data_IF_977097593104
#
_entry.id   IF_977097593104
#
_cell.length_a   1.000
_cell.length_b   1.000
_cell.length_c   1.000
_cell.angle_alpha   90.00
_cell.angle_beta   90.00
_cell.angle_gamma   90.00
#
_symmetry.space_group_name_H-M   'P 1'
#
loop_
_entity.id
_entity.type
_entity.pdbx_description
1 polymer ?
#
# COMPACT_ATOMS: atom_id res chain seq x y z
N UNK A 1 -3.99 4.73 28.00
CA UNK A 1 -4.38 3.89 26.88
C UNK A 1 -4.36 4.39 25.75
N UNK A 2 -3.68 4.18 25.04
CA UNK A 2 -2.81 4.43 23.84
C UNK A 2 -3.38 2.77 22.76
N UNK A 3 -4.18 3.19 21.87
CA UNK A 3 -4.48 2.01 20.96
C UNK A 3 -3.64 1.67 19.82
N UNK A 4 -2.88 0.56 20.38
CA UNK A 4 -2.11 -0.11 19.85
C UNK A 4 -2.85 -0.90 19.20
N UNK A 5 -3.57 -0.58 18.02
CA UNK A 5 -3.77 -1.03 16.70
C UNK A 5 -2.36 -0.73 15.79
N UNK A 6 -1.13 -1.83 16.24
CA UNK A 6 0.20 -1.98 15.40
C UNK A 6 0.00 -2.65 14.15
N UNK A 7 -0.34 -1.10 13.14
CA UNK A 7 0.03 -1.93 12.04
C UNK A 7 1.54 -2.24 11.38
N UNK A 8 2.36 -2.32 12.64
CA UNK A 8 3.53 -3.18 12.34
C UNK A 8 3.78 -4.61 12.82
N UNK A 9 2.82 -5.12 13.57
CA UNK A 9 2.48 -5.93 14.36
C UNK A 9 3.26 -7.06 13.87
N UNK A 10 2.81 -7.29 12.31
CA UNK A 10 3.60 -8.66 11.60
C UNK A 10 4.88 -8.01 11.13
N UNK A 11 5.88 -8.58 11.82
CA UNK A 11 7.38 -8.31 11.19
C UNK A 11 7.30 -7.46 9.56
N UNK A 12 8.08 -6.73 9.77
CA UNK A 12 8.09 -6.48 8.45
C UNK A 12 8.96 -7.27 6.74
N UNK A 13 9.94 -8.63 8.03
CA UNK A 13 10.70 -9.34 7.04
C UNK A 13 11.79 -8.54 5.97
N UNK A 14 11.56 -7.37 5.87
CA UNK A 14 12.35 -6.73 4.81
C UNK A 14 11.89 -6.75 3.62
N UNK A 15 10.44 -6.70 3.22
CA UNK A 15 9.46 -6.91 2.23
C UNK A 15 9.72 -5.69 1.11
N UNK A 16 9.98 -6.16 0.00
CA UNK A 16 9.77 -4.91 -0.89
C UNK A 16 9.09 -4.88 -2.15
N UNK A 17 8.12 -5.87 -2.42
CA UNK A 17 7.01 -5.85 -3.23
C UNK A 17 6.49 -4.53 -3.66
N UNK A 18 6.05 -3.72 -2.91
CA UNK A 18 5.67 -2.01 -3.54
C UNK A 18 6.56 -1.46 -3.85
N UNK A 19 7.68 -1.60 -3.46
CA UNK A 19 9.06 -0.70 -4.03
C UNK A 19 9.14 -1.41 -5.90
N UNK A 20 8.40 -2.09 -6.07
CA UNK A 20 8.79 -2.87 -7.50
C UNK A 20 7.70 -1.96 -8.15
N UNK A 21 6.64 -1.53 -7.70
CA UNK A 21 5.30 -1.41 -8.71
C UNK A 21 4.76 -0.34 -8.53
N UNK A 22 4.14 -0.29 -7.31
CA UNK A 22 3.91 1.25 -6.33
C UNK A 22 4.29 2.74 -6.81
N UNK A 23 3.71 3.72 -6.58
CA UNK A 23 3.90 5.10 -6.96
C UNK A 23 3.90 5.40 -5.63
N UNK A 24 4.95 6.05 -4.77
CA UNK A 24 4.86 6.29 -3.12
C UNK A 24 4.52 7.67 -3.31
N UNK A 25 3.16 8.38 -2.97
CA UNK A 25 3.27 10.14 -2.88
C UNK A 25 3.49 10.12 -1.57
N UNK A 26 4.31 10.93 -1.11
CA UNK A 26 5.06 12.10 -0.48
C UNK A 26 3.49 12.89 0.53
N UNK A 27 3.37 12.71 1.64
CA UNK A 27 2.90 13.50 2.37
C UNK A 27 3.27 14.15 3.76
N UNK A 28 3.56 15.30 3.44
CA UNK A 28 4.04 16.60 4.18
C UNK A 28 3.72 16.43 5.59
N UNK A 29 2.10 16.58 5.16
CA UNK A 29 1.23 17.25 6.17
C UNK A 29 0.80 15.52 7.66
N UNK A 30 1.57 14.68 6.12
CA UNK A 30 2.16 13.70 7.48
C UNK A 30 3.75 13.07 8.35
N UNK A 31 4.39 14.41 7.68
CA UNK A 31 5.47 14.26 8.45
C UNK A 31 6.16 13.47 8.11
N UNK A 32 6.56 13.62 6.28
CA UNK A 32 7.49 13.51 5.20
C UNK A 32 8.10 14.47 5.13
N UNK A 33 9.18 14.75 5.34
CA UNK A 33 10.38 16.09 5.10
C UNK A 33 10.78 15.33 3.75
N UNK A 34 10.25 16.19 2.70
CA UNK A 34 10.59 17.03 1.11
C UNK A 34 12.24 16.39 0.87
N UNK A 35 12.78 17.21 1.92
CA UNK A 35 14.11 17.65 2.05
C UNK A 35 15.23 16.40 1.93
N UNK A 36 14.62 15.33 2.46
CA UNK A 36 15.24 14.28 2.72
C UNK A 36 14.42 13.19 1.64
N UNK A 37 14.38 13.11 0.76
CA UNK A 37 14.04 12.89 -0.26
C UNK A 37 14.02 13.08 -1.75
N UNK A 38 15.02 11.29 -2.44
CA UNK A 38 14.88 11.87 -4.10
C UNK A 38 13.30 11.53 -4.60
N UNK A 39 12.55 12.99 -5.23
CA UNK A 39 11.08 12.89 -5.65
C UNK A 39 11.13 13.70 -6.47
N UNK A 40 9.72 13.49 -7.01
CA UNK A 40 9.53 14.58 -8.13
C UNK A 40 8.17 14.48 -8.28
N UNK A 41 7.48 15.35 -9.19
CA UNK A 41 6.22 16.17 -9.03
C UNK A 41 5.52 15.64 -9.75
N UNK A 42 4.35 14.29 -9.46
CA UNK A 42 3.66 13.94 -10.76
C UNK A 42 2.38 14.21 -10.85
N UNK A 43 1.59 13.62 -11.65
CA UNK A 43 0.13 13.87 -12.16
C UNK A 43 0.12 12.36 -11.34
N UNK A 44 -1.39 12.46 -10.71
CA UNK A 44 -1.75 11.25 -9.79
C UNK A 44 -3.25 11.35 -9.74
N UNK A 45 -3.83 9.85 -10.19
CA UNK A 45 -5.18 9.59 -10.68
C UNK A 45 -5.43 10.16 -9.30
N UNK A 46 -5.03 9.84 -8.26
CA UNK A 46 -5.77 10.01 -6.62
C UNK A 46 -5.93 11.64 -6.60
N UNK A 47 -5.28 12.30 -7.28
CA UNK A 47 -5.69 13.58 -6.83
C UNK A 47 -5.57 14.55 -8.31
N UNK A 48 -6.78 14.51 -8.97
CA UNK A 48 -6.48 14.82 -10.44
C UNK A 48 -6.84 15.91 -10.47
N UNK A 49 -5.77 16.85 -11.67
CA UNK A 49 -5.69 17.96 -11.58
C UNK A 49 -4.58 18.49 -10.63
N UNK A 50 -4.09 18.11 -9.63
CA UNK A 50 -2.93 18.40 -9.30
C UNK A 50 -1.23 17.53 -9.32
N UNK A 51 -0.46 18.14 -9.72
CA UNK A 51 0.75 17.59 -9.54
C UNK A 51 0.91 17.48 -7.30
N UNK A 52 1.29 16.35 -7.29
CA UNK A 52 2.12 15.97 -6.00
C UNK A 52 3.29 15.63 -5.83
N UNK A 53 4.07 15.31 -4.57
CA UNK A 53 5.81 14.77 -5.07
C UNK A 53 5.62 13.39 -4.28
N UNK A 54 6.12 12.80 -5.47
CA UNK A 54 6.36 11.42 -5.23
C UNK A 54 7.65 10.70 -5.04
N UNK A 55 7.95 9.90 -4.49
CA UNK A 55 9.56 8.88 -4.51
C UNK A 55 10.03 8.67 -6.08
N UNK A 56 11.34 9.26 -6.49
CA UNK A 56 11.34 9.31 -7.79
C UNK A 56 11.15 7.50 -8.12
N UNK A 57 10.91 7.01 -9.16
CA UNK A 57 11.01 6.05 -9.59
C UNK A 57 12.30 5.76 -10.89
N UNK A 58 13.42 4.66 -11.09
CA UNK A 58 13.86 4.22 -11.85
C UNK A 58 13.31 4.26 -13.16
N UNK A 59 13.69 5.16 -14.44
CA UNK A 59 12.86 5.38 -15.57
C UNK A 59 13.55 4.07 -16.46
N UNK A 60 14.70 3.42 -16.37
CA UNK A 60 15.06 1.68 -16.85
C UNK A 60 14.33 0.68 -16.33
N UNK A 61 14.15 0.48 -14.98
CA UNK A 61 13.43 -0.85 -14.15
C UNK A 61 11.95 -0.28 -13.87
N UNK A 62 11.78 0.77 -13.49
CA UNK A 62 10.24 1.08 -13.25
C UNK A 62 10.14 1.08 -11.33
N UNK A 63 11.50 0.90 -10.87
CA UNK A 63 11.34 0.73 -9.38
C UNK A 63 11.89 1.87 -8.58
N UNK A 64 11.39 1.76 -7.63
CA UNK A 64 11.47 3.03 -6.45
C UNK A 64 13.33 3.00 -6.28
N UNK A 65 13.45 4.07 -6.54
CA UNK A 65 14.96 4.75 -6.75
C UNK A 65 15.92 4.06 -4.96
N UNK A 66 15.57 3.74 -4.15
CA UNK A 66 15.93 3.48 -2.75
C UNK A 66 15.52 2.00 -2.55
N UNK A 67 15.21 1.00 -3.94
CA UNK A 67 15.33 -0.14 -3.60
C UNK A 67 16.87 -1.29 -4.12
N UNK A 68 17.41 -1.62 -2.83
CA UNK A 68 19.12 -1.88 -3.40
C UNK A 68 18.31 -3.37 -3.25
N UNK A 69 19.66 -4.41 -3.34
CA UNK A 69 19.41 -5.72 -3.46
C UNK A 69 19.49 -6.10 -2.22
N UNK A 70 19.64 -5.61 -1.22
CA UNK A 70 19.40 -6.31 0.34
C UNK A 70 17.69 -5.62 1.32
N UNK A 71 17.13 -4.53 -0.09
CA UNK A 71 15.84 -3.96 0.76
C UNK A 71 15.78 -2.34 0.63
N UNK A 72 14.80 -2.06 1.17
CA UNK A 72 14.88 -0.54 1.08
C UNK A 72 15.77 0.11 1.78
N UNK A 73 16.70 0.93 0.95
CA UNK A 73 17.75 1.79 1.42
C UNK A 73 17.14 2.97 2.61
N UNK A 74 15.95 3.51 2.75
CA UNK A 74 15.65 4.04 3.25
C UNK A 74 14.53 3.66 4.76
N UNK A 75 14.51 2.62 4.94
CA UNK A 75 13.14 1.66 5.65
C UNK A 75 13.48 2.71 7.03
N UNK A 76 14.54 2.97 7.60
CA UNK A 76 14.84 3.27 9.10
C UNK A 76 14.08 4.89 8.79
N UNK A 77 13.84 5.32 8.00
CA UNK A 77 12.97 6.90 7.97
C UNK A 77 11.76 6.78 6.61
N UNK A 78 11.18 5.74 6.09
CA UNK A 78 10.55 5.72 5.21
C UNK A 78 9.47 6.43 5.26
N UNK A 79 8.96 6.69 4.19
CA UNK A 79 7.71 7.72 4.41
C UNK A 79 6.91 7.28 5.04
N UNK A 80 5.33 7.97 5.48
CA UNK A 80 4.36 8.04 5.74
C UNK A 80 3.05 7.02 5.19
N UNK A 81 3.37 7.31 3.97
CA UNK A 81 2.82 5.51 3.04
C UNK A 81 3.38 4.50 3.15
N UNK A 82 4.67 4.26 3.48
CA UNK A 82 5.30 2.92 3.19
C UNK A 82 5.72 2.35 5.12
N UNK A 83 4.99 3.09 5.61
CA UNK A 83 5.07 2.85 7.34
C UNK A 83 3.89 2.76 7.92
N UNK A 84 2.83 3.00 6.90
CA UNK A 84 1.07 2.55 7.06
C UNK A 84 0.75 1.75 6.13
N UNK A 85 1.25 1.21 4.95
CA UNK A 85 0.59 0.27 3.64
C UNK A 85 1.25 -0.99 4.61
N UNK A 86 0.04 -2.05 4.39
CA UNK A 86 0.36 -3.29 4.81
C UNK A 86 -0.36 -4.22 4.00
N UNK A 87 -0.06 -4.84 2.98
CA UNK A 87 -0.33 -5.71 1.98
C UNK A 87 -1.48 -6.47 2.67
N UNK A 88 -0.88 -7.39 3.80
CA UNK A 88 -1.83 -8.33 4.44
C UNK A 88 -3.89 -7.71 4.88
N UNK A 89 -3.56 -6.48 4.96
CA UNK A 89 -4.72 -5.11 4.96
C UNK A 89 -5.94 -5.51 3.69
N UNK A 90 -5.08 -5.65 2.80
CA UNK A 90 -5.45 -5.45 1.48
C UNK A 90 -6.08 -6.81 0.88
N UNK A 91 -5.49 -7.86 1.10
CA UNK A 91 -5.99 -9.90 1.31
C UNK A 91 -7.04 -9.83 1.83
N UNK A 92 -6.94 -9.51 3.31
CA UNK A 92 -8.21 -9.66 4.27
C UNK A 92 -9.14 -8.84 4.00
N UNK A 93 -9.04 -7.53 3.38
CA UNK A 93 -9.83 -7.06 3.11
C UNK A 93 -10.71 -7.47 1.92
N UNK A 94 -10.27 -7.94 0.78
CA UNK A 94 -10.76 -8.82 -0.58
C UNK A 94 -11.68 -9.82 0.29
N UNK A 95 -11.13 -10.77 1.54
CA UNK A 95 -11.74 -11.76 2.12
C UNK A 95 -13.02 -11.41 2.38
N UNK A 96 -13.47 -10.38 2.83
CA UNK A 96 -14.08 -9.91 2.92
C UNK A 96 -15.79 -9.18 2.06
N UNK A 97 -15.23 -9.32 1.06
CA UNK A 97 -15.74 -9.27 -0.20
C UNK A 97 -16.70 -10.20 -1.12
N UNK A 98 -17.48 -9.73 -2.28
CA UNK A 98 -18.35 -10.47 -2.75
C UNK A 98 -17.22 -10.72 -3.82
N UNK A 99 -17.85 -12.39 -4.34
CA UNK A 99 -16.94 -12.39 -5.95
C UNK A 99 -16.69 -11.34 -7.28
N UNK A 100 -17.93 -11.28 -7.08
CA UNK A 100 -18.49 -10.05 -7.98
C UNK A 100 -18.29 -8.86 -7.58
N UNK A 101 -17.73 -8.37 -6.62
CA UNK A 101 -16.88 -7.35 -6.11
C UNK A 101 -15.22 -7.08 -6.35
N UNK A 102 -15.14 -8.60 -5.59
CA UNK A 102 -13.54 -8.59 -6.18
C UNK A 102 -13.61 -8.56 -8.02
N UNK A 103 -14.74 -9.53 -8.86
CA UNK A 103 -13.81 -9.38 -10.06
C UNK A 103 -13.88 -7.93 -10.78
N UNK A 104 -14.98 -6.76 -9.89
CA UNK A 104 -15.32 -5.60 -10.58
C UNK A 104 -13.65 -4.39 -10.03
N UNK A 105 -13.26 -4.88 -8.68
CA UNK A 105 -11.57 -4.55 -8.59
C UNK A 105 -11.11 -4.71 -9.34
N UNK A 106 -10.45 -6.06 -9.69
CA UNK A 106 -10.18 -6.42 -10.63
C UNK A 106 -10.10 -5.80 -12.00
N UNK A 107 -10.93 -5.88 -12.42
CA UNK A 107 -11.13 -5.21 -14.05
C UNK A 107 -10.99 -3.72 -14.14
N UNK A 108 -10.82 -3.14 -12.88
CA UNK A 108 -10.81 -1.29 -12.89
C UNK A 108 -9.23 -1.12 -13.17
N UNK A 109 -8.41 -2.47 -12.81
CA UNK A 109 -6.91 -2.24 -13.68
C UNK A 109 -6.11 -1.40 -12.61
N UNK A 110 -6.79 -0.53 -11.74
CA UNK A 110 -6.22 0.71 -10.42
C UNK A 110 -6.13 0.77 -9.20
N UNK A 111 -6.80 -0.50 -9.15
CA UNK A 111 -6.86 -1.04 -7.71
C UNK A 111 -6.02 -1.98 -6.94
N UNK A 112 -6.27 -2.85 -7.67
CA UNK A 112 -4.95 -4.04 -7.19
C UNK A 112 -4.21 -4.48 -8.54
N UNK A 113 -3.06 -4.82 -7.39
CA UNK A 113 -1.71 -5.41 -8.17
C UNK A 113 -1.63 -6.52 -7.57
N UNK A 114 -1.36 -7.64 -8.26
CA UNK A 114 -1.64 -9.25 -8.20
C UNK A 114 -0.64 -9.44 -7.25
N UNK A 115 0.95 -9.59 -7.43
CA UNK A 115 2.07 -9.40 -6.75
C UNK A 115 1.81 -8.88 -5.02
N UNK A 116 1.39 -7.93 -4.96
CA UNK A 116 0.98 -7.24 -3.58
C UNK A 116 -0.21 -7.85 -3.08
N UNK A 117 -1.19 -8.19 -3.93
CA UNK A 117 -2.42 -9.42 -3.11
C UNK A 117 -1.51 -10.16 -2.87
N UNK A 118 -0.95 -11.51 -3.54
CA UNK A 118 -0.30 -12.53 -3.06
C UNK A 118 0.64 -12.24 -2.27
N UNK A 119 1.86 -11.38 -1.96
CA UNK A 119 1.90 -10.92 -0.87
C UNK A 119 1.52 -10.89 0.47
N UNK A 120 0.14 -9.67 0.38
CA UNK A 120 -0.76 -9.93 1.05
C UNK A 120 -0.75 -11.31 2.02
N UNK A 121 -1.34 -12.14 1.12
CA UNK A 121 -1.75 -13.66 1.46
C UNK A 121 -0.85 -14.19 2.09
N UNK A 122 0.44 -13.84 2.23
CA UNK A 122 1.48 -14.61 2.94
C UNK A 122 1.79 -14.09 4.05
N UNK A 123 1.88 -12.89 4.24
CA UNK A 123 1.78 -11.94 5.13
C UNK A 123 0.38 -11.92 6.42
N UNK A 124 -0.96 -11.90 5.26
CA UNK A 124 -2.00 -12.40 6.13
C UNK A 124 -1.69 -14.03 7.09
N UNK A 125 -1.93 -14.70 6.61
CA UNK A 125 -1.05 -16.19 6.71
C UNK A 125 -0.45 -16.07 8.32
N UNK A 126 1.05 -15.40 7.87
CA UNK A 126 1.66 -15.10 9.33
C UNK A 126 1.12 -14.83 10.57
N UNK A 127 0.43 -13.61 9.77
CA UNK A 127 -0.05 -12.81 10.92
C UNK A 127 -1.40 -14.28 11.87
N UNK A 128 -1.90 -15.12 10.87
CA UNK A 128 -3.07 -15.61 12.02
C UNK A 128 -1.43 -17.12 12.26
N UNK A 129 -0.76 -17.58 12.33
CA UNK A 129 0.10 -18.51 12.70
C UNK A 129 0.90 -18.17 14.17
N UNK A 130 0.60 -16.27 13.97
CA UNK A 130 1.09 -15.28 15.22
C UNK A 130 0.17 -15.05 16.24
N UNK A 131 -1.38 -15.83 15.75
CA UNK A 131 -1.89 -14.75 16.43
C UNK A 131 -2.15 -13.30 16.35
N UNK A 132 -1.75 -12.72 15.22
CA UNK A 132 -2.28 -11.19 15.06
C UNK A 132 -3.50 -10.98 14.19
N UNK A 133 -4.05 -11.73 13.39
CA UNK A 133 -4.58 -11.37 12.26
C UNK A 133 -5.71 -10.32 12.78
N UNK A 134 -6.46 -10.49 14.34
CA UNK A 134 -7.39 -10.02 14.71
C UNK A 134 -6.74 -8.18 14.90
N UNK A 135 -5.42 -7.95 14.96
CA UNK A 135 -5.12 -6.48 15.36
C UNK A 135 -5.16 -5.94 13.70
N UNK A 136 -4.92 -6.41 12.61
CA UNK A 136 -5.46 -6.01 11.27
C UNK A 136 -6.72 -5.29 11.42
N UNK A 137 -6.88 -3.93 11.28
CA UNK A 137 -8.05 -3.49 11.29
C UNK A 137 -8.16 -3.39 9.04
N UNK A 138 -9.62 -3.94 8.82
CA UNK A 138 -10.21 -3.67 7.27
C UNK A 138 -11.23 -2.38 7.18
N UNK A 139 -11.64 -1.98 7.93
CA UNK A 139 -13.02 -2.02 8.27
C UNK A 139 -12.59 -0.20 7.16
N UNK A 140 -12.28 0.30 6.86
CA UNK A 140 -11.96 1.70 5.89
C UNK A 140 -11.76 0.54 4.70
N UNK A 141 -10.95 -0.13 5.10
CA UNK A 141 -10.37 -0.84 3.69
C UNK A 141 -11.39 -1.37 2.54
N UNK A 142 -12.42 -1.93 3.37
CA UNK A 142 -13.43 -3.17 2.54
C UNK A 142 -14.55 -1.65 2.73
N UNK A 143 -14.80 -0.82 3.07
CA UNK A 143 -15.64 0.21 3.06
C UNK A 143 -15.24 0.77 1.59
N UNK A 144 -14.08 1.66 1.74
CA UNK A 144 -13.47 1.77 0.23
C UNK A 144 -13.70 1.11 -1.07
N UNK A 145 -13.34 -0.26 -1.33
CA UNK A 145 -12.99 -1.07 -2.23
C UNK A 145 -14.65 -1.69 -2.57
N UNK A 146 -15.94 -1.41 -1.48
CA UNK A 146 -17.27 -1.29 -1.96
C UNK A 146 -17.72 -0.35 -2.60
N UNK A 147 -17.19 0.93 -2.26
CA UNK A 147 -17.60 2.13 -3.07
C UNK A 147 -16.92 1.92 -4.49
N UNK A 148 -15.48 1.58 -4.67
CA UNK A 148 -14.67 1.44 -6.08
C UNK A 148 -15.14 0.10 -6.49
N UNK A 149 -16.28 -0.76 -5.87
CA UNK A 149 -16.66 -1.84 -7.15
C UNK A 149 -18.41 -1.45 -7.14
N UNK A 150 -18.94 -0.40 -6.49
CA UNK A 150 -20.22 -0.07 -6.94
C UNK A 150 -20.02 0.76 -8.66
N UNK A 151 -21.31 0.29 -8.82
CA UNK A 151 -21.63 0.79 -10.57
C UNK A 151 -21.59 1.97 -10.54
N UNK A 152 -20.19 2.51 -11.57
CA UNK A 152 -20.73 3.72 -11.66
C UNK A 152 -22.16 4.80 -12.53
N UNK A 153 -22.28 5.35 -11.41
CA UNK A 153 -23.48 5.89 -12.03
C UNK A 153 -23.56 6.66 -13.32
N UNK A 154 -23.71 6.10 -14.39
CA UNK A 154 -24.55 7.35 -15.87
C UNK A 154 -24.79 8.50 -15.58
#
# INVERSE_FOLDING_TARGET
MGDARDHNAIPCDGCTECCKSDQVILRPEAGDDLATFDFEYIESALYPGRKVPALKRDPRTGKCVYLEERGCAIHGRAPAICRRFHCARTFKALGRMSRAQRDALWARGDVLEEGIVERGRDRYRLAQSLGLDQVIDVEMQVAAFEALAAPRRR
#
